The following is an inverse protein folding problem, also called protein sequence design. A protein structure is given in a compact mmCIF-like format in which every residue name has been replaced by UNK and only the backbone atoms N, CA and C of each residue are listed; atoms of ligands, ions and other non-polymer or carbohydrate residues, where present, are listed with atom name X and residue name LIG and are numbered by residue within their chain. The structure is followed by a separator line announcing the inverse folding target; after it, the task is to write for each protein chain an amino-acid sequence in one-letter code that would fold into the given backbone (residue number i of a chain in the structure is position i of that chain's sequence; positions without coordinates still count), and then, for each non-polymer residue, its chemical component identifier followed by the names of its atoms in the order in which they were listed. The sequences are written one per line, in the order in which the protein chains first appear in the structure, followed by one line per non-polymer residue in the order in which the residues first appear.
data_IF_537620429345
#
_entry.id   IF_537620429345
#
_cell.length_a   1.000
_cell.length_b   1.000
_cell.length_c   1.000
_cell.angle_alpha   90.00
_cell.angle_beta   90.00
_cell.angle_gamma   90.00
#
_symmetry.space_group_name_H-M   'P 1'
#
loop_
_entity.id
_entity.type
_entity.pdbx_description
1 polymer ?
#
# COMPACT_ATOMS: atom_id res chain seq x y z
N UNK A 1 -31.97 26.78 -24.93
CA UNK A 1 -31.06 26.19 -24.14
C UNK A 1 -30.50 25.05 -24.63
N UNK A 2 -29.47 24.98 -24.61
CA UNK A 2 -28.84 23.96 -24.84
C UNK A 2 -28.22 22.47 -23.89
N UNK A 3 -28.65 21.38 -23.36
CA UNK A 3 -28.31 21.00 -21.91
C UNK A 3 -27.10 20.06 -22.71
N UNK A 4 -25.85 20.74 -22.03
CA UNK A 4 -24.49 20.14 -22.14
C UNK A 4 -24.67 18.18 -21.24
N UNK A 5 -24.16 17.53 -22.38
CA UNK A 5 -23.79 16.35 -22.11
C UNK A 5 -23.10 15.92 -21.34
N UNK A 6 -23.06 15.12 -20.54
CA UNK A 6 -21.95 14.89 -19.60
C UNK A 6 -21.36 14.04 -20.02
N UNK A 7 -20.08 14.09 -20.17
CA UNK A 7 -18.77 13.49 -21.06
C UNK A 7 -18.73 12.60 -19.62
N UNK A 8 -19.37 11.56 -20.06
CA UNK A 8 -19.13 9.99 -19.54
C UNK A 8 -17.96 9.80 -19.36
N UNK A 9 -17.02 9.76 -18.28
CA UNK A 9 -15.38 9.54 -18.36
C UNK A 9 -15.49 7.82 -18.21
N UNK A 10 -15.21 7.45 -19.52
CA UNK A 10 -15.53 6.01 -19.59
C UNK A 10 -14.02 4.88 -19.67
N UNK A 11 -12.73 5.99 -19.60
CA UNK A 11 -11.34 5.25 -19.35
C UNK A 11 -11.16 4.93 -18.06
N UNK A 12 -10.76 4.10 -17.46
CA UNK A 12 -10.36 3.46 -16.34
C UNK A 12 -8.96 3.89 -16.07
N UNK A 13 -8.16 4.84 -17.01
CA UNK A 13 -6.91 5.65 -17.01
C UNK A 13 -7.37 6.82 -17.11
N UNK A 14 -7.05 7.84 -16.77
CA UNK A 14 -7.19 9.74 -17.59
C UNK A 14 -5.98 10.00 -18.19
N UNK A 15 -5.20 9.60 -18.86
CA UNK A 15 -3.92 10.85 -19.19
C UNK A 15 -4.28 12.74 -19.30
N UNK A 16 -3.66 13.14 -18.96
CA UNK A 16 -3.78 14.35 -19.63
C UNK A 16 -2.42 14.77 -19.79
N UNK A 17 -2.61 16.06 -20.49
CA UNK A 17 -0.73 16.97 -21.12
C UNK A 17 -0.03 16.87 -20.18
N UNK A 18 -0.12 16.80 -18.36
CA UNK A 18 0.67 16.69 -17.50
C UNK A 18 1.25 15.60 -16.65
N UNK A 19 1.35 15.06 -15.79
CA UNK A 19 1.83 13.97 -15.02
C UNK A 19 2.23 13.81 -13.51
N UNK A 20 1.64 14.07 -12.50
CA UNK A 20 1.43 14.62 -11.06
C UNK A 20 2.39 13.94 -10.70
N UNK A 21 2.47 11.83 -11.25
CA UNK A 21 3.79 11.29 -10.57
C UNK A 21 5.14 11.63 -10.38
N UNK A 22 5.36 12.55 -11.85
CA UNK A 22 7.05 12.58 -12.41
C UNK A 22 7.17 14.18 -12.16
N UNK A 23 5.69 15.23 -11.96
CA UNK A 23 5.99 16.42 -11.84
C UNK A 23 4.75 16.46 -10.41
N UNK A 24 5.38 16.73 -9.13
CA UNK A 24 3.75 16.69 -8.09
C UNK A 24 3.74 18.36 -8.61
N UNK A 25 4.59 19.33 -8.79
CA UNK A 25 4.38 20.87 -8.47
C UNK A 25 3.35 21.11 -9.78
N UNK A 26 2.77 20.42 -10.74
CA UNK A 26 1.91 21.13 -11.86
C UNK A 26 0.52 20.82 -11.46
N UNK A 27 0.34 20.21 -10.31
CA UNK A 27 -0.95 20.41 -9.34
C UNK A 27 -1.27 21.86 -9.24
N UNK A 28 0.00 22.68 -8.79
CA UNK A 28 -0.08 24.07 -8.20
C UNK A 28 -0.33 25.10 -9.42
N UNK A 29 -0.23 24.33 -10.84
CA UNK A 29 -0.72 25.38 -11.86
C UNK A 29 -1.97 25.62 -12.02
N UNK A 30 -2.23 26.89 -12.16
CA UNK A 30 -3.87 27.06 -12.17
C UNK A 30 -4.88 26.50 -13.61
N UNK A 31 -4.37 26.46 -14.77
CA UNK A 31 -4.75 25.82 -16.07
C UNK A 31 -5.15 23.71 -15.32
N UNK A 32 -3.99 23.56 -15.24
CA UNK A 32 -4.11 21.99 -14.63
C UNK A 32 -5.12 21.58 -13.52
N UNK A 33 -5.16 22.66 -12.50
CA UNK A 33 -6.58 22.39 -11.71
C UNK A 33 -7.76 22.71 -12.14
N UNK A 34 -8.06 23.81 -13.17
CA UNK A 34 -8.90 23.85 -13.92
C UNK A 34 -9.46 22.73 -14.88
N UNK A 35 -8.57 22.09 -15.58
CA UNK A 35 -8.84 20.48 -16.00
C UNK A 35 -9.22 19.94 -15.10
N UNK A 36 -8.93 19.09 -14.11
CA UNK A 36 -8.75 18.67 -13.08
C UNK A 36 -10.70 18.75 -12.50
N UNK A 37 -11.02 19.94 -12.15
CA UNK A 37 -12.33 20.65 -11.56
C UNK A 37 -13.19 20.28 -12.86
N UNK A 38 -12.60 20.29 -14.11
CA UNK A 38 -13.61 20.06 -15.32
C UNK A 38 -14.01 18.52 -15.15
N UNK A 39 -13.07 17.67 -15.13
CA UNK A 39 -13.16 16.46 -15.35
C UNK A 39 -14.68 15.86 -14.16
N UNK A 40 -14.51 16.36 -13.00
CA UNK A 40 -15.39 16.30 -12.08
C UNK A 40 -16.47 17.03 -11.59
N UNK A 41 -17.34 17.56 -12.23
CA UNK A 41 -18.20 18.84 -11.86
C UNK A 41 -18.26 18.15 -10.25
N UNK A 42 -18.92 19.26 -9.65
CA UNK A 42 -18.57 19.27 -8.04
C UNK A 42 -17.70 19.53 -6.73
N UNK A 43 -16.52 19.30 -7.90
CA UNK A 43 -14.97 18.87 -6.93
C UNK A 43 -15.05 20.28 -6.19
N UNK A 44 -15.07 20.52 -4.87
CA UNK A 44 -14.48 21.65 -4.02
C UNK A 44 -13.35 21.68 -3.73
N UNK A 45 -12.43 21.29 -4.21
CA UNK A 45 -10.67 20.69 -3.59
C UNK A 45 -10.02 19.65 -4.37
N UNK A 46 -8.92 19.76 -4.14
CA UNK A 46 -8.03 18.72 -4.94
C UNK A 46 -6.70 19.15 -4.03
N UNK A 47 -6.10 17.96 -3.87
CA UNK A 47 -5.20 17.33 -2.75
C UNK A 47 -4.63 16.57 -2.94
N UNK A 48 -3.35 16.26 -2.72
CA UNK A 48 -2.67 15.30 -2.96
C UNK A 48 -1.28 15.30 -1.62
N UNK A 49 -1.05 13.78 -1.77
CA UNK A 49 -0.09 13.47 -0.33
C UNK A 49 1.45 12.99 -1.57
N UNK A 50 1.64 12.92 -2.55
CA UNK A 50 2.54 12.40 -3.23
C UNK A 50 1.98 10.62 -3.96
N UNK A 51 1.03 10.25 -3.22
CA UNK A 51 0.89 8.78 -3.31
C UNK A 51 -0.77 8.90 -4.18
N UNK A 52 -1.52 9.64 -3.76
CA UNK A 52 -2.72 9.50 -4.14
C UNK A 52 -3.18 10.96 -4.31
N UNK A 53 -4.17 11.43 -5.85
CA UNK A 53 -4.71 12.44 -6.14
C UNK A 53 -6.00 12.22 -5.17
N UNK A 54 -6.86 13.50 -4.61
CA UNK A 54 -7.63 13.66 -3.84
C UNK A 54 -8.30 14.71 -4.88
N UNK A 55 -9.62 13.77 -4.48
CA UNK A 55 -11.17 15.14 -5.69
C UNK A 55 -12.13 15.08 -4.64
N UNK A 56 -11.66 16.04 -3.85
CA UNK A 56 -12.79 16.47 -2.66
C UNK A 56 -14.29 17.08 -2.94
N UNK A 57 -15.05 16.14 -2.54
CA UNK A 57 -16.67 16.30 -2.93
C UNK A 57 -17.46 15.92 -1.65
N UNK A 58 -18.34 16.44 -1.65
CA UNK A 58 -19.56 15.95 -0.76
C UNK A 58 -20.14 14.80 -1.16
N UNK A 59 -20.48 14.63 -2.32
CA UNK A 59 -20.51 13.53 -2.98
C UNK A 59 -19.93 12.41 -3.65
N UNK A 60 -19.60 11.64 -3.79
CA UNK A 60 -18.82 10.58 -4.98
C UNK A 60 -19.45 10.96 -6.33
N UNK A 61 -19.14 10.93 -7.50
CA UNK A 61 -19.64 10.80 -8.60
C UNK A 61 -20.06 9.44 -9.02
N UNK A 62 -21.54 9.02 -9.92
CA UNK A 62 -21.56 7.83 -10.63
C UNK A 62 -20.74 7.13 -10.78
N UNK A 63 -20.29 5.66 -10.13
CA UNK A 63 -19.49 4.66 -11.23
C UNK A 63 -19.62 4.49 -12.44
N UNK A 64 -18.75 4.23 -13.01
CA UNK A 64 -17.17 3.66 -12.33
C UNK A 64 -16.25 5.02 -12.41
N UNK A 65 -15.59 4.77 -11.68
CA UNK A 65 -14.38 6.22 -10.80
C UNK A 65 -12.97 5.03 -11.93
N UNK A 66 -12.33 6.45 -12.26
CA UNK A 66 -11.23 6.19 -13.40
C UNK A 66 -10.14 5.77 -11.33
N UNK A 67 -9.26 4.76 -12.05
CA UNK A 67 -8.23 3.71 -11.01
C UNK A 67 -6.89 5.25 -10.81
N UNK A 68 -7.10 5.63 -11.77
CA UNK A 68 -5.36 6.78 -12.21
C UNK A 68 -6.19 8.10 -13.03
N UNK A 69 -5.00 9.34 -12.59
CA UNK A 69 -5.75 10.57 -12.94
C UNK A 69 -4.27 11.30 -13.21
N UNK A 70 -3.90 11.72 -14.35
CA UNK A 70 -2.45 12.02 -14.63
C UNK A 70 -1.45 11.20 -14.37
N UNK A 71 -1.44 9.94 -13.88
CA UNK A 71 -0.17 9.37 -13.42
C UNK A 71 -0.57 8.50 -11.92
N UNK A 72 -1.24 9.02 -11.18
CA UNK A 72 -1.65 9.37 -9.57
C UNK A 72 -3.18 7.78 -9.57
N UNK A 73 -2.94 7.27 -8.85
CA UNK A 73 -4.44 6.28 -8.08
C UNK A 73 -5.37 7.78 -7.69
N UNK A 74 -6.56 7.76 -7.87
CA UNK A 74 -7.23 8.98 -7.43
C UNK A 74 -8.43 8.13 -6.43
N UNK A 75 -8.85 9.16 -5.50
CA UNK A 75 -9.54 8.84 -4.50
C UNK A 75 -10.59 9.92 -4.43
N UNK A 76 -11.83 9.61 -4.09
CA UNK A 76 -12.98 10.62 -4.03
C UNK A 76 -12.95 10.42 -1.99
N UNK A 77 -13.40 11.97 -1.88
CA UNK A 77 -13.47 12.25 -0.42
C UNK A 77 -14.06 13.17 -0.05
N UNK A 78 -14.99 13.16 0.92
CA UNK A 78 -15.68 14.58 1.40
C UNK A 78 -14.67 15.59 1.93
N UNK A 79 -13.69 15.01 2.59
CA UNK A 79 -12.69 15.88 3.08
C UNK A 79 -11.09 15.34 2.98
N UNK A 80 -10.27 16.07 3.43
CA UNK A 80 -8.92 15.51 3.83
C UNK A 80 -8.42 15.27 5.10
N UNK A 81 -8.13 14.01 5.65
CA UNK A 81 -8.03 13.69 6.78
C UNK A 81 -8.17 11.72 7.00
N UNK A 82 -7.23 11.62 8.41
CA UNK A 82 -7.16 10.00 8.39
C UNK A 82 -8.30 9.56 8.32
N UNK A 83 -9.84 9.51 8.29
CA UNK A 83 -10.71 8.90 8.17
C UNK A 83 -11.04 8.68 7.26
N UNK A 84 -10.93 10.18 6.07
CA UNK A 84 -10.86 9.59 4.44
C UNK A 84 -10.20 9.57 3.43
N UNK A 85 -8.67 8.92 3.89
CA UNK A 85 -8.03 9.01 2.84
C UNK A 85 -7.50 7.43 2.96
N UNK A 86 -6.97 6.90 2.07
CA UNK A 86 -6.74 5.32 2.26
C UNK A 86 -5.43 5.07 2.66
N UNK A 87 -4.83 6.00 3.19
CA UNK A 87 -3.39 5.68 3.52
C UNK A 87 -3.24 5.38 5.11
N UNK A 88 -2.48 4.37 5.35
CA UNK A 88 -2.28 4.32 6.62
C UNK A 88 -1.15 5.18 7.21
N UNK A 89 -1.24 6.33 7.78
CA UNK A 89 -1.05 7.55 8.57
C UNK A 89 -1.21 7.44 10.52
N UNK A 90 -0.55 7.24 10.64
CA UNK A 90 -0.86 6.49 12.45
C UNK A 90 -0.32 7.72 13.28
N UNK A 91 -0.80 7.45 14.37
CA UNK A 91 -0.06 8.73 15.72
C UNK A 91 1.08 9.16 15.61
N UNK A 92 1.37 10.28 15.37
CA UNK A 92 3.25 10.91 15.63
C UNK A 92 3.60 11.20 16.50
N UNK A 93 4.72 11.34 17.11
CA UNK A 93 5.03 11.87 18.33
C UNK A 93 5.83 13.10 17.79
N UNK A 94 5.59 14.09 19.10
CA UNK A 94 6.07 15.10 18.64
C UNK A 94 8.00 15.43 19.03
N UNK A 95 8.38 16.49 18.29
CA UNK A 95 9.80 16.62 17.93
C UNK A 95 10.53 16.46 19.07
N UNK A 96 10.38 16.27 20.19
CA UNK A 96 10.79 16.03 21.42
C UNK A 96 11.16 14.77 21.77
N UNK A 97 10.34 13.83 21.04
CA UNK A 97 11.36 12.48 21.07
C UNK A 97 12.51 11.67 21.09
N UNK A 98 13.04 10.87 20.46
CA UNK A 98 14.27 10.39 19.86
C UNK A 98 14.00 10.01 18.70
N UNK A 99 15.20 9.93 18.26
CA UNK A 99 15.74 10.00 16.67
C UNK A 99 16.22 9.24 16.43
N UNK A 100 16.61 8.16 15.66
CA UNK A 100 17.33 6.77 15.53
C UNK A 100 18.14 6.81 13.86
N UNK A 101 19.00 5.53 13.65
CA UNK A 101 19.68 5.79 12.99
C UNK A 101 19.79 7.13 12.23
N UNK A 102 20.37 8.26 12.73
CA UNK A 102 20.51 9.58 11.74
C UNK A 102 21.61 9.75 10.73
N UNK A 103 22.24 9.04 10.58
CA UNK A 103 23.49 8.80 10.11
C UNK A 103 22.91 8.12 8.56
N UNK A 104 21.75 7.42 8.10
CA UNK A 104 20.92 7.15 6.68
C UNK A 104 20.05 8.11 6.60
N UNK A 105 19.83 8.54 5.40
CA UNK A 105 18.37 8.93 4.40
C UNK A 105 17.33 8.15 4.14
N UNK A 106 16.78 7.81 5.16
CA UNK A 106 15.78 6.69 4.57
C UNK A 106 14.63 7.31 3.48
N UNK A 107 15.00 8.50 3.26
CA UNK A 107 13.76 8.82 1.57
C UNK A 107 14.48 8.32 0.51
N UNK A 108 13.06 7.67 0.14
CA UNK A 108 13.13 6.96 -1.61
C UNK A 108 14.55 6.07 -1.56
N UNK A 109 14.79 5.28 -0.51
CA UNK A 109 15.82 3.55 -0.48
C UNK A 109 15.08 2.85 -1.57
N UNK A 110 16.24 2.47 -2.21
CA UNK A 110 15.35 1.20 -2.98
C UNK A 110 15.70 -0.11 -2.11
N UNK A 111 16.83 -0.32 -1.50
CA UNK A 111 16.84 -1.24 -0.37
C UNK A 111 16.46 -0.66 0.70
N UNK A 112 15.62 -0.71 1.76
CA UNK A 112 15.63 -0.37 3.20
C UNK A 112 15.95 -1.14 4.72
N UNK A 113 16.02 -2.34 4.01
CA UNK A 113 16.34 -3.45 4.97
C UNK A 113 17.92 -3.19 5.78
N UNK A 114 18.20 -2.68 5.41
CA UNK A 114 19.24 -1.45 6.55
C UNK A 114 18.77 -1.21 7.32
N UNK A 115 17.64 0.05 7.14
CA UNK A 115 16.49 0.77 8.11
C UNK A 115 15.91 0.12 9.12
N UNK A 116 15.60 -1.09 8.28
CA UNK A 116 14.72 -1.71 8.88
C UNK A 116 15.02 -2.76 9.88
N UNK A 117 16.49 -3.33 9.89
CA UNK A 117 17.61 -4.11 10.73
C UNK A 117 17.44 -3.03 11.97
N UNK A 118 17.56 -1.86 11.71
CA UNK A 118 17.88 -0.92 12.74
C UNK A 118 16.63 -0.41 13.80
N UNK A 119 15.92 -0.12 13.15
CA UNK A 119 14.56 -0.27 13.57
C UNK A 119 13.90 -1.35 14.77
N UNK A 120 14.10 -2.32 13.95
CA UNK A 120 13.82 -3.87 14.40
C UNK A 120 14.62 -3.95 15.80
N UNK A 121 15.91 -3.50 15.56
CA UNK A 121 17.18 -3.89 17.26
C UNK A 121 16.46 -2.93 18.07
N UNK A 122 16.60 -1.78 17.57
CA UNK A 122 16.05 -0.37 18.56
C UNK A 122 14.66 -0.81 19.53
N UNK A 123 13.40 -1.23 19.18
CA UNK A 123 12.07 -1.66 19.50
C UNK A 123 12.69 -2.92 20.46
N UNK A 124 13.03 -4.07 19.93
CA UNK A 124 13.98 -5.15 20.83
C UNK A 124 14.46 -4.86 21.97
N UNK A 125 15.62 -3.85 21.91
CA UNK A 125 15.88 -3.32 22.80
C UNK A 125 15.00 -2.92 24.19
N UNK A 126 14.06 -1.95 23.20
CA UNK A 126 13.74 -0.98 24.31
C UNK A 126 12.35 -2.04 25.05
N UNK A 127 12.77 -3.40 25.00
CA UNK A 127 11.33 -4.10 25.13
C UNK A 127 10.03 -4.05 24.46
N UNK A 128 9.66 -3.54 23.57
CA UNK A 128 8.31 -3.12 22.90
C UNK A 128 8.31 -3.99 21.75
N UNK A 129 7.25 -4.59 21.57
CA UNK A 129 7.05 -5.94 21.03
C UNK A 129 6.61 -4.96 19.36
N UNK A 130 6.73 -5.15 18.56
CA UNK A 130 6.25 -4.95 17.19
C UNK A 130 5.86 -5.64 16.03
N UNK A 131 4.60 -5.95 15.59
CA UNK A 131 4.51 -7.29 14.93
C UNK A 131 4.33 -6.44 13.27
N UNK A 132 4.55 -5.22 12.75
CA UNK A 132 5.13 -5.47 11.35
C UNK A 132 5.83 -3.72 11.12
N UNK A 133 6.49 -3.38 10.48
CA UNK A 133 7.08 -1.91 10.38
C UNK A 133 6.93 -2.06 8.28
N UNK A 134 6.19 -1.08 8.30
CA UNK A 134 6.10 -0.33 6.49
C UNK A 134 7.03 0.84 6.10
N UNK A 135 7.08 0.42 4.91
CA UNK A 135 8.17 1.65 4.66
C UNK A 135 7.28 2.43 3.43
N UNK A 136 7.13 3.85 3.69
CA UNK A 136 6.32 4.28 2.27
C UNK A 136 7.51 5.45 0.94
N UNK A 137 8.60 4.80 1.71
CA UNK A 137 9.64 5.92 1.08
C UNK A 137 9.86 7.53 1.40
N UNK A 138 9.00 8.24 2.34
CA UNK A 138 9.24 9.10 3.20
C UNK A 138 8.78 9.38 5.13
N UNK A 139 8.30 8.24 5.10
CA UNK A 139 7.98 7.86 6.75
C UNK A 139 8.04 5.99 6.58
N UNK A 140 8.16 5.67 7.92
CA UNK A 140 7.58 4.27 8.46
C UNK A 140 6.55 4.16 9.02
N UNK A 141 5.83 3.78 8.86
CA UNK A 141 4.37 3.03 9.88
C UNK A 141 5.20 1.79 11.00
N UNK A 142 5.14 2.17 11.85
CA UNK A 142 5.18 0.93 13.05
C UNK A 142 4.15 0.45 13.79
N UNK A 143 4.00 -0.86 13.70
CA UNK A 143 2.60 -1.61 14.15
C UNK A 143 3.34 -2.06 15.36
N UNK A 144 3.06 -1.38 16.51
CA UNK A 144 2.51 -2.21 17.78
C UNK A 144 1.60 -3.05 18.25
N UNK A 145 2.14 -4.29 19.20
CA UNK A 145 1.62 -5.47 19.25
C UNK A 145 0.12 -5.37 20.67
N UNK A 146 0.68 -4.55 21.52
CA UNK A 146 0.17 -4.00 22.28
C UNK A 146 -0.31 -2.65 23.21
N UNK A 147 -1.33 -1.99 22.99
CA UNK A 147 -1.41 -0.77 23.56
C UNK A 147 -0.62 -0.26 25.20
N UNK A 148 -0.48 -1.81 25.94
CA UNK A 148 -0.01 -0.76 27.29
C UNK A 148 1.57 -1.56 27.66
N UNK A 149 2.01 -1.86 26.27
CA UNK A 149 3.51 -2.15 26.76
C UNK A 149 4.65 -1.19 26.06
N UNK A 150 4.62 -0.33 25.52
CA UNK A 150 4.76 0.63 24.92
C UNK A 150 5.01 2.42 25.58
N UNK A 151 6.03 2.73 26.44
CA UNK A 151 6.41 3.74 26.84
C UNK A 151 6.25 4.57 25.60
N UNK A 152 5.05 5.46 25.37
CA UNK A 152 4.69 6.39 23.61
C UNK A 152 6.18 7.24 24.08
N UNK A 153 6.57 7.75 25.12
CA UNK A 153 7.46 8.44 25.34
C UNK A 153 8.86 8.27 25.06
N UNK A 154 9.16 7.33 24.99
CA UNK A 154 10.94 6.73 24.26
C UNK A 154 10.52 6.33 22.85
N UNK A 155 9.29 6.30 22.44
CA UNK A 155 9.47 5.44 20.90
C UNK A 155 9.97 7.05 20.20
N UNK A 156 10.96 6.30 18.70
CA UNK A 156 11.24 7.79 18.41
C UNK A 156 10.35 8.00 16.82
N UNK A 157 10.55 9.57 17.38
CA UNK A 157 9.80 10.13 16.44
C UNK A 157 10.62 10.26 14.90
N UNK A 158 11.50 9.66 14.73
CA UNK A 158 12.27 9.50 13.31
C UNK A 158 13.17 8.37 13.43
N UNK A 159 13.32 7.57 12.29
CA UNK A 159 14.51 6.91 11.80
C UNK A 159 14.69 7.17 10.68
N UNK A 160 15.67 7.10 10.62
CA UNK A 160 17.05 7.70 9.25
C UNK A 160 16.40 8.91 8.70
N UNK A 161 16.37 9.45 9.13
CA UNK A 161 15.59 11.24 9.02
C UNK A 161 14.33 11.04 8.31
N UNK A 162 13.51 10.43 8.27
CA UNK A 162 12.44 10.31 7.93
C UNK A 162 11.44 10.13 9.11
N UNK A 163 10.22 10.07 9.08
CA UNK A 163 9.20 10.48 10.24
C UNK A 163 8.83 9.03 10.61
N UNK A 164 8.22 8.67 11.50
CA UNK A 164 7.60 7.37 12.19
C UNK A 164 6.63 7.55 12.92
N UNK A 165 5.22 6.78 12.45
CA UNK A 165 4.13 6.92 12.90
C UNK A 165 3.82 5.52 13.46
N UNK A 166 2.92 5.54 14.04
CA UNK A 166 2.51 4.29 14.81
C UNK A 166 1.27 3.90 14.83
N UNK A 167 0.38 2.47 14.45
CA UNK A 167 -0.64 2.58 14.76
C UNK A 167 -0.63 0.75 16.17
N UNK A 168 -1.34 0.47 16.42
CA UNK A 168 -2.04 -0.98 16.71
C UNK A 168 -2.06 -1.51 16.41
N UNK A 169 -2.20 -2.69 16.62
CA UNK A 169 -2.42 -4.46 15.68
C UNK A 169 -3.70 -4.46 15.76
N UNK A 170 -4.64 -3.83 16.81
CA UNK A 170 -5.88 -4.09 16.10
C UNK A 170 -6.39 -3.04 15.67
N UNK A 171 -6.19 -1.77 15.31
CA UNK A 171 -6.39 -0.80 14.44
C UNK A 171 -5.96 -0.93 13.33
N UNK A 172 -5.39 -1.59 12.59
CA UNK A 172 -4.50 -1.80 11.08
C UNK A 172 -6.09 -2.98 10.41
N UNK A 173 -6.66 -3.70 11.44
CA UNK A 173 -7.74 -4.36 10.81
C UNK A 173 -7.17 -5.50 10.18
N UNK A 174 -5.66 -6.38 10.37
CA UNK A 174 -5.87 -7.50 9.88
C UNK A 174 -6.41 -8.61 10.55
N UNK A 175 -7.02 -9.74 9.60
CA UNK A 175 -7.54 -10.91 9.55
C UNK A 175 -6.77 -11.53 11.14
N UNK A 176 -7.28 -11.98 11.99
CA UNK A 176 -6.89 -12.60 13.26
C UNK A 176 -6.19 -13.82 13.34
N UNK A 177 -7.02 -14.36 12.20
CA UNK A 177 -6.13 -15.53 11.49
C UNK A 177 -5.23 -15.43 10.29
N UNK A 178 -4.27 -15.46 10.15
CA UNK A 178 -3.58 -15.69 9.23
C UNK A 178 -3.89 -16.81 8.13
N UNK A 179 -5.04 -16.61 7.01
CA UNK A 179 -5.33 -17.74 5.89
C UNK A 179 -3.99 -18.79 5.55
N UNK A 180 -3.77 -19.48 6.85
CA UNK A 180 -2.36 -20.28 6.37
C UNK A 180 -2.42 -21.39 5.60
N UNK A 181 -3.62 -21.82 4.64
CA UNK A 181 -3.96 -22.96 3.66
C UNK A 181 -4.32 -22.52 2.51
N UNK A 182 -4.13 -22.97 1.92
CA UNK A 182 -4.55 -22.98 0.46
C UNK A 182 -4.87 -24.27 0.46
N UNK A 183 -6.41 -24.89 0.33
CA UNK A 183 -6.95 -26.27 -0.03
C UNK A 183 -6.35 -26.43 -1.47
N UNK A 184 -5.54 -27.29 -1.47
CA UNK A 184 -4.81 -28.29 -2.81
C UNK A 184 -6.03 -28.24 -3.57
N UNK A 185 -7.53 -27.70 -3.78
CA UNK A 185 -8.13 -28.43 -5.21
C UNK A 185 -7.73 -27.83 -6.81
N UNK A 186 -7.68 -28.75 -7.11
CA UNK A 186 -7.42 -29.07 -8.63
C UNK A 186 -8.08 -27.88 -9.23
N UNK A 187 -7.34 -26.86 -9.63
CA UNK A 187 -7.83 -25.54 -10.20
C UNK A 187 -7.95 -25.46 -11.57
N UNK A 188 -9.38 -25.01 -12.54
CA UNK A 188 -9.12 -25.07 -13.85
C UNK A 188 -8.87 -23.92 -14.51
N UNK A 189 -7.73 -24.34 -15.60
CA UNK A 189 -6.23 -23.54 -16.15
C UNK A 189 -6.89 -22.96 -16.77
N UNK A 190 -6.65 -21.77 -16.90
CA UNK A 190 -6.38 -20.68 -17.78
C UNK A 190 -4.87 -19.54 -16.83
N UNK A 191 -3.78 -19.86 -17.62
CA UNK A 191 -2.68 -19.62 -17.52
C UNK A 191 -2.55 -17.98 -17.80
N UNK A 192 -2.98 -17.00 -17.05
CA UNK A 192 -1.55 -15.96 -17.23
C UNK A 192 -0.25 -16.49 -17.48
N UNK A 193 0.20 -16.76 -18.87
CA UNK A 193 1.74 -16.62 -19.12
C UNK A 193 2.50 -15.83 -17.70
N UNK A 194 2.60 -16.77 -16.37
CA UNK A 194 3.57 -16.57 -15.21
C UNK A 194 4.72 -16.54 -15.90
N UNK A 195 5.80 -15.94 -16.12
CA UNK A 195 7.18 -16.05 -16.41
C UNK A 195 7.91 -16.85 -15.45
N UNK A 196 8.39 -15.78 -14.33
CA UNK A 196 9.57 -16.36 -13.66
C UNK A 196 9.15 -15.29 -12.21
N UNK A 197 9.42 -15.19 -10.99
CA UNK A 197 9.41 -14.80 -9.45
C UNK A 197 10.56 -13.28 -10.29
N UNK A 198 10.41 -12.54 -9.92
CA UNK A 198 11.12 -11.02 -9.70
C UNK A 198 11.29 -10.68 -8.13
N UNK A 199 12.38 -9.93 -7.79
CA UNK A 199 12.43 -9.56 -7.05
C UNK A 199 11.40 -7.70 -6.55
N UNK A 200 10.91 -7.83 -5.71
CA UNK A 200 9.87 -6.78 -5.26
C UNK A 200 10.99 -5.79 -4.40
N UNK A 201 11.92 -6.10 -4.12
CA UNK A 201 12.62 -4.94 -3.88
C UNK A 201 13.24 -4.41 -4.85
N UNK A 202 13.21 -2.58 -4.42
CA UNK A 202 13.68 -1.88 -5.74
C UNK A 202 12.74 -1.63 -6.78
N UNK A 203 11.33 -2.10 -6.48
CA UNK A 203 10.21 -1.61 -7.42
C UNK A 203 9.90 -0.53 -6.85
N UNK A 204 9.41 0.27 -8.20
CA UNK A 204 9.03 1.82 -8.15
C UNK A 204 7.61 1.85 -7.38
N UNK A 205 7.41 2.72 -6.77
CA UNK A 205 5.92 2.58 -5.97
C UNK A 205 5.26 3.66 -7.20
N UNK A 206 4.02 3.24 -7.14
CA UNK A 206 2.80 3.37 -7.98
C UNK A 206 3.53 2.65 -9.50
N UNK A 207 3.42 1.98 -9.50
CA UNK A 207 3.77 0.78 -10.92
C UNK A 207 2.71 -0.51 -10.96
N UNK A 208 1.70 -0.15 -11.88
CA UNK A 208 1.02 -0.93 -12.24
C UNK A 208 1.09 -2.48 -12.13
N UNK A 209 0.52 -3.58 -11.24
CA UNK A 209 0.40 -4.72 -10.58
C UNK A 209 -1.13 -5.03 -11.16
N UNK A 210 -1.07 -6.88 -11.34
CA UNK A 210 -2.10 -7.33 -11.52
C UNK A 210 -2.20 -8.29 -10.12
N UNK A 211 -3.59 -8.80 -9.56
CA UNK A 211 -3.66 -9.62 -8.18
C UNK A 211 -4.29 -10.92 -9.77
N UNK A 212 -4.22 -11.83 -9.29
CA UNK A 212 -4.87 -13.18 -9.82
C UNK A 212 -6.14 -13.30 -9.45
N UNK A 213 -6.95 -13.58 -10.04
CA UNK A 213 -8.77 -14.23 -9.84
C UNK A 213 -9.00 -15.68 -10.53
N UNK A 214 -9.38 -16.23 -9.70
CA UNK A 214 -9.91 -17.63 -10.30
C UNK A 214 -10.91 -17.53 -11.49
N UNK A 215 -11.33 -16.72 -11.96
CA UNK A 215 -12.29 -16.85 -12.85
C UNK A 215 -12.29 -15.76 -14.23
N UNK A 216 -10.90 -16.09 -14.39
CA UNK A 216 -10.30 -15.08 -15.67
C UNK A 216 -9.97 -13.70 -15.73
N UNK A 217 -10.52 -12.96 -14.50
CA UNK A 217 -10.35 -11.53 -14.62
C UNK A 217 -9.22 -11.03 -13.69
N UNK A 218 -8.09 -10.46 -13.69
CA UNK A 218 -7.10 -9.79 -13.02
C UNK A 218 -7.56 -8.66 -12.15
N UNK A 219 -7.93 -8.36 -10.98
CA UNK A 219 -8.11 -6.87 -10.08
C UNK A 219 -6.54 -6.37 -10.37
N UNK A 220 -6.05 -5.40 -11.43
CA UNK A 220 -5.55 -4.18 -11.14
C UNK A 220 -5.64 -3.59 -10.12
N UNK A 221 -4.11 -3.12 -9.71
CA UNK A 221 -3.93 -2.43 -8.82
C UNK A 221 -2.68 -1.56 -9.03
N UNK A 222 -2.32 -0.47 -8.09
CA UNK A 222 -0.84 -0.06 -7.84
C UNK A 222 0.15 -0.87 -6.85
N UNK A 223 0.98 -0.85 -7.10
CA UNK A 223 2.05 -1.15 -6.11
C UNK A 223 2.38 -0.41 -5.07
N UNK A 224 2.61 0.38 -3.92
CA UNK A 224 2.59 1.11 -2.83
C UNK A 224 3.49 1.05 -1.78
N UNK A 225 4.07 0.45 -1.31
CA UNK A 225 5.11 0.16 -0.59
C UNK A 225 5.38 -1.46 0.14
N UNK A 226 6.30 -1.67 0.96
CA UNK A 226 6.77 -3.09 1.19
C UNK A 226 6.79 -2.63 2.80
N UNK A 227 6.92 -3.92 3.19
CA UNK A 227 7.37 -4.04 4.78
C UNK A 227 7.70 -5.01 5.05
N UNK A 228 8.54 -5.16 6.25
CA UNK A 228 8.57 -6.95 7.63
C UNK A 228 7.09 -7.15 8.27
N UNK A 229 6.51 -8.19 8.19
CA UNK A 229 5.50 -8.47 8.82
C UNK A 229 6.67 -9.49 10.22
N UNK A 230 6.41 -9.64 11.19
CA UNK A 230 6.72 -10.85 11.98
C UNK A 230 6.04 -11.70 12.00
N UNK A 231 6.49 -13.19 11.75
CA UNK A 231 5.75 -14.43 11.78
C UNK A 231 5.54 -15.45 13.40
N UNK A 232 4.79 -15.66 13.34
CA UNK A 232 4.94 -16.50 14.87
C UNK A 232 5.40 -17.43 15.23
N UNK A 233 7.01 -17.47 14.86
CA UNK A 233 7.20 -19.24 14.85
C UNK A 233 6.80 -20.05 15.89
N UNK A 234 6.91 -21.31 15.33
CA UNK A 234 6.59 -22.60 16.63
C UNK A 234 6.62 -22.60 17.55
N UNK A 235 5.71 -23.26 18.52
CA UNK A 235 5.82 -22.94 19.66
C UNK A 235 7.39 -23.43 20.49
N UNK A 236 8.21 -22.26 20.79
CA UNK A 236 9.75 -22.71 21.54
C UNK A 236 10.81 -21.78 20.59
N UNK A 237 10.77 -21.08 19.82
CA UNK A 237 11.67 -20.30 19.34
C UNK A 237 11.72 -18.92 20.04
N UNK A 238 12.91 -18.26 20.75
CA UNK A 238 13.56 -17.53 20.67
C UNK A 238 13.38 -16.25 19.53
N UNK A 239 13.73 -17.05 18.18
CA UNK A 239 14.18 -15.65 17.40
C UNK A 239 12.83 -15.61 16.35
N UNK A 240 12.13 -14.13 16.72
CA UNK A 240 11.25 -13.43 15.58
C UNK A 240 11.96 -13.75 14.07
N UNK A 241 10.95 -14.32 14.15
CA UNK A 241 11.14 -14.41 12.44
C UNK A 241 10.57 -13.04 11.38
N UNK A 242 10.80 -12.51 10.16
CA UNK A 242 10.55 -11.51 9.69
C UNK A 242 10.03 -12.17 8.25
N UNK A 243 8.98 -11.51 7.72
CA UNK A 243 8.98 -12.06 5.90
C UNK A 243 8.70 -10.63 5.61
N UNK A 244 9.24 -10.79 4.09
CA UNK A 244 9.05 -9.02 3.44
C UNK A 244 7.81 -9.59 2.78
N UNK A 245 7.13 -8.42 2.81
CA UNK A 245 5.46 -8.15 2.64
C UNK A 245 5.36 -6.49 1.48
N UNK A 246 4.58 -6.86 0.61
CA UNK A 246 4.52 -5.85 -0.59
C UNK A 246 3.03 -5.84 -0.56
N UNK A 247 2.60 -4.36 -0.79
CA UNK A 247 1.24 -3.49 0.04
C UNK A 247 0.95 -2.82 -1.52
N UNK A 248 -0.02 -3.26 -2.05
CA UNK A 248 -1.10 -2.71 -3.32
C UNK A 248 -2.08 -2.25 -3.02
N UNK A 249 -2.15 -1.09 -3.57
CA UNK A 249 -3.77 -0.87 -3.07
C UNK A 249 -4.59 -0.44 -5.03
N UNK A 250 -5.97 -1.25 -4.71
CA UNK A 250 -6.74 -1.84 -5.58
C UNK A 250 -7.91 -0.89 -6.31
N UNK A 251 -7.97 0.57 -5.95
CA UNK A 251 -8.66 1.14 -6.01
C UNK A 251 -9.81 1.12 -5.27
N UNK A 252 -10.58 2.28 -5.44
CA UNK A 252 -11.88 2.71 -4.42
C UNK A 252 -13.11 1.74 -4.55
N UNK A 253 -13.59 1.39 -3.32
CA UNK A 253 -14.39 0.67 -2.99
C UNK A 253 -13.78 -1.07 -4.04
N UNK A 254 -12.91 -1.09 -4.34
CA UNK A 254 -12.20 -2.61 -4.83
C UNK A 254 -12.78 -4.28 -3.97
N UNK A 255 -12.11 -3.67 -2.64
CA UNK A 255 -13.01 -4.56 -1.36
C UNK A 255 -13.95 -5.36 -1.84
N UNK A 256 -14.89 -4.45 -2.33
CA UNK A 256 -16.88 -5.08 -2.54
C UNK A 256 -16.74 -5.92 -3.71
N UNK A 257 -15.68 -6.14 -4.22
CA UNK A 257 -15.94 -6.85 -5.54
C UNK A 257 -14.79 -7.90 -5.44
N UNK A 258 -13.82 -8.07 -4.46
CA UNK A 258 -13.22 -9.08 -3.74
C UNK A 258 -13.80 -10.70 -4.24
N UNK A 259 -13.16 -11.25 -4.78
CA UNK A 259 -13.62 -12.61 -4.80
C UNK A 259 -13.13 -13.14 -3.05
N UNK A 260 -15.12 -14.44 -2.86
CA UNK A 260 -14.27 -15.18 -1.52
C UNK A 260 -12.81 -15.66 -1.28
N UNK A 261 -11.89 -16.01 -1.93
CA UNK A 261 -10.25 -16.66 -1.92
C UNK A 261 -9.40 -15.94 -2.96
N UNK A 262 -8.95 -15.02 -2.25
CA UNK A 262 -7.68 -13.81 -3.20
C UNK A 262 -6.61 -14.63 -2.44
N UNK A 263 -6.32 -15.38 -1.66
CA UNK A 263 -5.43 -15.80 -1.02
C UNK A 263 -4.31 -16.90 -1.64
N UNK A 264 -3.00 -16.77 -2.09
CA UNK A 264 -1.72 -17.33 -2.86
C UNK A 264 -1.74 -16.97 -4.19
N UNK A 265 -3.22 -16.29 -4.57
CA UNK A 265 -3.06 -15.89 -5.93
C UNK A 265 -2.14 -14.96 -6.31
N UNK A 266 -1.21 -14.92 -7.61
CA UNK A 266 -0.26 -14.61 -7.82
C UNK A 266 -0.34 -12.85 -7.91
N UNK A 267 0.79 -12.18 -7.25
CA UNK A 267 0.61 -10.76 -7.91
C UNK A 267 1.61 -10.59 -8.60
N UNK A 268 1.01 -9.67 -10.51
CA UNK A 268 1.93 -9.86 -10.98
C UNK A 268 2.67 -8.53 -11.83
N UNK A 269 3.57 -8.39 -12.61
CA UNK A 269 3.67 -7.29 -13.37
C UNK A 269 2.75 -7.12 -14.66
N UNK A 270 2.27 -6.06 -15.35
CA UNK A 270 1.53 -6.46 -16.89
C UNK A 270 2.14 -7.17 -17.64
N UNK A 271 3.67 -7.18 -17.57
CA UNK A 271 4.75 -8.36 -18.62
C UNK A 271 4.69 -9.42 -17.66
N UNK A 272 3.74 -9.95 -16.80
CA UNK A 272 3.68 -11.37 -16.34
C UNK A 272 4.82 -11.91 -15.56
N UNK A 273 5.50 -11.15 -14.68
CA UNK A 273 6.71 -11.16 -13.87
C UNK A 273 5.60 -10.87 -12.48
N UNK A 274 6.37 -12.06 -11.59
CA UNK A 274 5.36 -12.06 -10.33
C UNK A 274 6.51 -11.47 -9.33
N UNK A 275 5.88 -10.92 -8.69
CA UNK A 275 6.08 -10.56 -7.55
C UNK A 275 6.03 -10.41 -6.13
N UNK A 276 4.99 -10.91 -5.60
CA UNK A 276 4.38 -11.71 -4.59
C UNK A 276 3.66 -13.03 -5.24
N UNK A 277 2.83 -13.41 -3.40
CA UNK A 277 1.42 -14.01 -3.55
C UNK A 277 0.90 -13.36 -2.33
N UNK A 278 -0.31 -13.04 -2.92
CA UNK A 278 -1.41 -12.67 -1.93
C UNK A 278 -1.95 -13.18 -0.68
N UNK A 279 -1.43 -12.66 0.17
CA UNK A 279 -2.29 -12.97 1.56
C UNK A 279 -2.93 -12.72 2.58
N UNK A 280 -3.90 -11.75 2.12
CA UNK A 280 -4.73 -11.01 2.79
C UNK A 280 -5.08 -9.81 1.90
N UNK A 281 -6.43 -9.20 1.96
CA UNK A 281 -6.94 -8.01 1.70
C UNK A 281 -8.21 -7.40 2.26
N UNK A 282 -7.78 -6.28 3.84
CA UNK A 282 -8.52 -6.09 4.16
C UNK A 282 -9.68 -5.79 3.70
N UNK A 283 -11.06 -6.36 3.93
CA UNK A 283 -12.49 -5.09 3.27
C UNK A 283 -12.87 -4.40 4.17
N UNK A 284 -12.50 -4.08 5.33
CA UNK A 284 -12.47 -3.00 6.51
C UNK A 284 -11.32 -2.45 7.15
N UNK A 285 -11.95 -1.29 7.91
CA UNK A 285 -10.82 -0.20 8.14
C UNK A 285 -9.87 0.24 7.76
N UNK A 286 -8.77 1.20 7.96
CA UNK A 286 -8.05 1.87 7.49
C UNK A 286 -7.44 1.48 6.13
N UNK A 287 -7.10 0.51 6.42
CA UNK A 287 -6.55 -0.65 5.14
C UNK A 287 -7.28 -1.52 4.20
N UNK A 288 -8.85 -0.85 3.99
CA UNK A 288 -9.94 -1.05 3.03
C UNK A 288 -9.24 -1.02 1.67
N UNK A 289 -9.76 -1.67 0.52
CA UNK A 289 -8.93 -1.71 -0.98
C UNK A 289 -7.96 -1.76 -0.80
N UNK A 290 -6.93 -2.49 0.19
CA UNK A 290 -5.84 -2.69 0.24
C UNK A 290 -5.61 -4.55 -0.27
N UNK A 291 -4.23 -4.53 -1.07
CA UNK A 291 -3.95 -6.21 -0.81
C UNK A 291 -2.61 -5.97 -0.40
N UNK A 292 -2.21 -6.94 0.74
CA UNK A 292 -0.92 -7.76 0.93
C UNK A 292 -0.15 -8.77 0.37
N UNK A 293 0.43 -8.93 -0.09
CA UNK A 293 1.31 -10.08 -0.25
C UNK A 293 2.27 -10.61 0.12
N UNK A 294 2.99 -11.88 0.29
CA UNK A 294 4.41 -12.29 0.64
C UNK A 294 4.97 -11.90 -0.56
N UNK A 295 6.28 -11.02 -0.58
CA UNK A 295 7.49 -10.95 -1.28
C UNK A 295 7.80 -11.90 -2.26
N UNK A 296 8.04 -12.37 -3.95
CA UNK A 296 8.93 -13.68 -4.21
C UNK A 296 10.66 -13.57 -3.57
N UNK A 297 10.43 -11.98 -3.50
CA UNK A 297 11.98 -12.41 -2.36
C UNK A 297 12.19 -13.94 -1.21
N UNK A 298 11.65 -13.84 -0.58
CA UNK A 298 11.39 -14.99 0.82
C UNK A 298 11.41 -16.18 -0.28
N UNK A 299 11.01 -16.29 -1.37
CA UNK A 299 11.56 -17.56 -2.14
C UNK A 299 12.49 -17.70 -2.99
N UNK A 300 12.69 -16.64 -3.71
CA UNK A 300 14.26 -16.30 -4.29
C UNK A 300 15.93 -16.56 -3.63
N UNK A 301 15.45 -15.88 -2.41
CA UNK A 301 16.60 -16.23 -1.23
C UNK A 301 16.89 -17.54 -0.48
N UNK A 302 16.03 -18.21 -0.87
CA UNK A 302 15.66 -19.83 -0.77
C UNK A 302 15.68 -20.44 -1.99
N UNK A 303 16.40 -20.15 -3.31
CA UNK A 303 16.82 -21.14 -4.68
C UNK A 303 15.47 -21.27 -4.84
N UNK A 304 14.34 -20.98 -4.92
CA UNK A 304 13.28 -20.62 -5.83
C UNK A 304 13.17 -19.33 -7.11
N UNK A 305 13.64 -20.30 -8.29
CA UNK A 305 13.23 -19.17 -9.70
C UNK A 305 12.10 -19.24 -10.11
N UNK A 306 11.73 -20.46 -10.58
CA UNK A 306 10.54 -20.65 -11.78
C UNK A 306 9.24 -21.68 -10.82
N UNK A 307 7.85 -21.47 -11.37
CA UNK A 307 7.14 -21.86 -11.17
C UNK A 307 7.14 -23.52 -11.42
#
# INVERSE_FOLDING_TARGET
MASQTATTVTSRHITLPFNLRADPLALNDPKNRELLYKLFPGTTGLAMDGTFLYIIQAEAPPKPWPKSIAGLPSYFAPQIGPQHTPVLFGWHLGRGSGAIARSLNGRDMADWEPLFIIVKNHFKVMGVSVTEIMYWGNYLVVILEHRRTADISKLPWKAGNIAVTYFYEDEVGRPSTPQSRCEAGPRPGNQVDLKSLTPAKRRRTRDFVFLGSSDRDSIEGSFMGTSFQRVIADEGSSEQQWVFAIWLYMGQDSADALPSRIYGNAIFTSTGYVLGFCQYAPTEGPMKDWCVGIATNEFIDRGFTNF
#
